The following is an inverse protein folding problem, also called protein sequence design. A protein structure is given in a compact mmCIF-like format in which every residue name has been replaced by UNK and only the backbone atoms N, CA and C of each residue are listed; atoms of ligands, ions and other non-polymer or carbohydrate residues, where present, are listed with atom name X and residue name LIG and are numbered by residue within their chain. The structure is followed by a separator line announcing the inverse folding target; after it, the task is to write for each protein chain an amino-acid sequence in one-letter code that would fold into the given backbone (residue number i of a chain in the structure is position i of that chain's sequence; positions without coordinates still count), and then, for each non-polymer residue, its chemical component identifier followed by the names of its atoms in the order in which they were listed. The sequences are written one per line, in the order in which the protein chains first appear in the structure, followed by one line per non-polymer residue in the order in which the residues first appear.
data_IF_731306234171
#
_entry.id   IF_731306234171
#
_cell.length_a   1.000
_cell.length_b   1.000
_cell.length_c   1.000
_cell.angle_alpha   90.00
_cell.angle_beta   90.00
_cell.angle_gamma   90.00
#
_symmetry.space_group_name_H-M   'P 1'
#
loop_
_entity.id
_entity.type
_entity.pdbx_description
1 polymer ?
#
# COMPACT_ATOMS: atom_id res chain seq x y z
N UNK A 1 -22.96 -10.81 -14.63
CA UNK A 1 -23.03 -9.28 -15.21
C UNK A 1 -22.60 -9.43 -15.99
N UNK A 2 -23.46 -7.98 -16.78
CA UNK A 2 -23.45 -8.10 -18.41
C UNK A 2 -22.53 -6.56 -18.50
N UNK A 3 -21.71 -6.48 -17.84
CA UNK A 3 -21.15 -5.01 -17.87
C UNK A 3 -19.93 -5.30 -19.06
N UNK A 4 -19.75 -4.53 -19.95
CA UNK A 4 -19.39 -4.48 -21.27
C UNK A 4 -17.93 -3.66 -21.21
N UNK A 5 -16.89 -4.05 -21.07
CA UNK A 5 -15.48 -3.44 -20.64
C UNK A 5 -14.53 -3.76 -21.78
N UNK A 6 -13.80 -2.82 -22.36
CA UNK A 6 -12.59 -2.34 -23.36
C UNK A 6 -11.36 -2.60 -22.52
N UNK A 7 -10.73 -2.99 -22.76
CA UNK A 7 -9.13 -3.22 -22.16
C UNK A 7 -8.17 -2.27 -22.55
N UNK A 8 -7.33 -1.42 -22.04
CA UNK A 8 -6.56 -0.71 -22.50
C UNK A 8 -5.21 -1.11 -22.03
N UNK A 9 -4.18 -1.19 -22.39
CA UNK A 9 -2.56 -1.33 -21.80
C UNK A 9 -1.99 -0.42 -22.09
N UNK A 10 -1.16 0.23 -20.83
CA UNK A 10 -0.51 1.40 -20.85
C UNK A 10 0.73 1.26 -20.31
N UNK A 11 1.93 1.88 -20.53
CA UNK A 11 2.57 2.17 -19.49
C UNK A 11 2.63 2.27 -18.01
N UNK A 12 3.01 1.81 -16.85
CA UNK A 12 2.52 2.36 -15.53
C UNK A 12 2.48 3.64 -15.40
N UNK A 13 3.68 4.19 -16.13
CA UNK A 13 3.65 6.05 -15.47
C UNK A 13 2.15 6.74 -16.18
N UNK A 14 1.81 5.83 -17.58
CA UNK A 14 0.48 6.44 -18.34
C UNK A 14 -0.72 6.36 -17.18
N UNK A 15 -0.84 5.19 -16.65
CA UNK A 15 -1.50 4.76 -15.99
C UNK A 15 -1.91 5.82 -14.99
N UNK A 16 -0.55 5.87 -13.94
CA UNK A 16 -0.61 6.48 -12.70
C UNK A 16 -1.33 8.20 -13.11
N UNK A 17 -0.33 8.52 -13.91
CA UNK A 17 -0.57 10.32 -14.74
C UNK A 17 -2.41 10.28 -15.27
N UNK A 18 -3.07 9.41 -15.56
CA UNK A 18 -4.50 9.01 -16.15
C UNK A 18 -5.01 9.17 -14.90
N UNK A 19 -4.61 8.84 -13.88
CA UNK A 19 -5.66 8.58 -12.76
C UNK A 19 -5.34 9.26 -11.27
N UNK A 20 -4.56 10.50 -11.68
CA UNK A 20 -4.04 11.62 -10.89
C UNK A 20 -4.85 12.54 -11.41
N UNK A 21 -5.12 12.52 -13.00
CA UNK A 21 -5.92 13.23 -13.57
C UNK A 21 -7.42 13.19 -13.40
N UNK A 22 -7.97 11.89 -12.71
CA UNK A 22 -8.97 11.43 -12.70
C UNK A 22 -9.67 10.66 -14.12
N UNK A 23 -9.02 10.94 -15.72
CA UNK A 23 -9.17 10.64 -16.63
C UNK A 23 -9.29 8.84 -16.89
N UNK A 24 -9.99 8.27 -16.15
CA UNK A 24 -10.22 7.06 -16.10
C UNK A 24 -11.23 6.67 -16.12
N UNK A 25 -12.19 5.21 -16.42
CA UNK A 25 -13.68 5.19 -15.58
C UNK A 25 -13.36 3.58 -15.19
N UNK A 26 -12.22 2.62 -15.05
CA UNK A 26 -11.38 2.20 -14.19
C UNK A 26 -10.17 2.00 -14.08
N UNK A 27 -9.37 1.71 -13.42
CA UNK A 27 -8.09 1.49 -13.20
C UNK A 27 -7.31 0.45 -12.52
N UNK A 28 -6.17 -0.51 -12.89
CA UNK A 28 -5.67 -1.33 -12.38
C UNK A 28 -4.36 -0.76 -11.59
N UNK A 29 -4.18 -0.59 -10.64
CA UNK A 29 -3.17 0.15 -10.03
C UNK A 29 -2.36 -0.56 -8.96
N UNK A 30 -0.89 -1.02 -8.63
CA UNK A 30 -0.86 -0.66 -7.53
C UNK A 30 -0.87 -0.05 -6.42
N UNK A 31 -0.88 -0.59 -5.19
CA UNK A 31 -0.99 0.52 -3.88
C UNK A 31 0.08 -0.19 -3.31
N UNK A 32 0.89 0.76 -2.32
CA UNK A 32 1.40 1.14 -1.40
C UNK A 32 0.86 0.77 -0.20
N UNK A 33 0.67 -0.14 0.43
CA UNK A 33 -0.23 -0.09 2.23
C UNK A 33 0.68 -0.25 3.26
N UNK A 34 1.91 -0.29 3.40
CA UNK A 34 3.19 -0.50 4.28
C UNK A 34 2.33 0.61 5.11
N UNK A 35 2.47 1.83 5.11
CA UNK A 35 2.22 3.22 5.56
C UNK A 35 0.60 3.38 5.44
N UNK A 36 0.05 3.39 6.60
CA UNK A 36 -1.42 2.80 6.81
C UNK A 36 -2.05 4.51 6.57
N UNK A 37 -1.33 5.22 6.93
CA UNK A 37 -1.52 7.15 6.92
C UNK A 37 -1.77 7.29 5.31
N UNK A 38 -0.15 7.29 4.96
CA UNK A 38 0.05 7.43 2.97
C UNK A 38 -1.24 6.71 2.14
N UNK A 39 -1.61 5.22 2.41
CA UNK A 39 -2.56 4.18 1.94
C UNK A 39 -4.17 5.10 2.50
N UNK A 40 -4.62 5.50 3.34
CA UNK A 40 -5.12 6.30 3.81
C UNK A 40 -5.59 7.70 2.71
N UNK A 41 -4.66 8.50 2.83
CA UNK A 41 -4.51 10.15 2.56
C UNK A 41 -4.84 9.83 0.94
N UNK A 42 -4.66 9.03 0.35
CA UNK A 42 -5.27 8.96 -1.07
C UNK A 42 -6.00 8.78 -1.55
N UNK A 43 -7.10 8.49 -0.12
CA UNK A 43 -8.97 8.50 -0.59
C UNK A 43 -9.47 9.91 -0.05
N UNK A 44 -8.26 10.83 -0.15
CA UNK A 44 -9.21 12.08 0.95
C UNK A 44 -9.92 12.66 -0.22
N UNK A 45 -11.01 13.12 -0.21
CA UNK A 45 -12.50 13.75 -0.82
C UNK A 45 -12.92 12.88 -1.48
N UNK A 46 -12.50 11.44 -1.83
CA UNK A 46 -13.28 10.26 -2.52
C UNK A 46 -14.37 9.48 -1.89
N UNK A 47 -13.58 9.19 -0.26
CA UNK A 47 -14.41 8.19 0.43
C UNK A 47 -15.35 9.15 1.34
N UNK A 48 -15.52 10.32 1.50
CA UNK A 48 -16.59 11.34 1.67
C UNK A 48 -16.02 12.23 2.93
N UNK A 49 -16.51 13.04 3.19
CA UNK A 49 -16.23 14.20 4.05
C UNK A 49 -16.27 13.31 5.90
N UNK A 50 -16.98 12.80 6.06
CA UNK A 50 -16.19 12.21 6.95
C UNK A 50 -15.51 11.58 7.46
N UNK A 51 -14.77 11.06 6.77
CA UNK A 51 -13.37 10.13 6.35
C UNK A 51 -12.50 11.24 6.79
N UNK A 52 -12.24 11.95 5.82
CA UNK A 52 -11.65 13.66 5.62
C UNK A 52 -11.05 13.55 7.25
N UNK A 53 -12.09 14.10 8.11
CA UNK A 53 -12.54 14.35 9.26
C UNK A 53 -11.80 13.06 10.30
N UNK A 54 -11.46 12.32 10.02
CA UNK A 54 -11.61 11.01 10.66
C UNK A 54 -9.59 10.81 10.59
N UNK A 55 -9.32 11.22 9.19
CA UNK A 55 -8.24 10.70 8.90
C UNK A 55 -7.33 12.20 9.32
N UNK A 56 -7.64 13.56 9.67
CA UNK A 56 -6.80 14.56 9.97
C UNK A 56 -6.71 14.01 11.84
N UNK A 57 -7.83 13.57 12.25
CA UNK A 57 -7.81 13.14 13.94
C UNK A 57 -6.84 11.68 13.97
N UNK A 58 -6.66 11.08 13.24
CA UNK A 58 -5.72 10.01 13.16
C UNK A 58 -4.30 10.57 12.76
N UNK A 59 -4.12 11.50 12.03
CA UNK A 59 -2.81 12.03 12.26
C UNK A 59 -2.46 12.83 13.46
N UNK A 60 -3.37 13.59 13.96
CA UNK A 60 -3.02 14.27 14.79
C UNK A 60 -3.09 13.19 16.47
N UNK A 61 -3.67 11.82 16.20
CA UNK A 61 -3.59 11.39 17.53
C UNK A 61 -2.51 10.92 18.00
N UNK A 62 -1.70 10.98 19.49
CA UNK A 62 -0.59 10.64 20.14
C UNK A 62 -0.36 8.84 20.49
N UNK A 63 -1.48 8.77 20.83
CA UNK A 63 -1.62 7.02 21.07
C UNK A 63 -2.22 6.06 19.85
N UNK A 64 -1.04 4.87 19.78
CA UNK A 64 -1.57 3.83 19.29
C UNK A 64 -3.28 3.40 18.96
N UNK A 65 -3.67 3.15 20.16
CA UNK A 65 -4.78 2.63 20.53
C UNK A 65 -6.01 3.85 20.13
N UNK A 66 -5.53 4.86 20.26
CA UNK A 66 -6.42 6.07 19.51
C UNK A 66 -6.77 6.11 17.94
N UNK A 67 -5.53 5.54 17.51
CA UNK A 67 -5.39 5.44 16.10
C UNK A 67 -6.09 4.38 15.42
N UNK A 68 -6.11 3.08 16.16
CA UNK A 68 -6.66 2.10 15.76
C UNK A 68 -7.98 1.89 15.45
N UNK A 69 -8.54 2.75 16.12
CA UNK A 69 -10.39 3.47 16.46
C UNK A 69 -10.07 3.76 15.46
N UNK A 70 -9.82 5.16 15.34
CA UNK A 70 -9.84 5.87 13.95
C UNK A 70 -9.89 5.53 12.54
N UNK A 71 -9.09 4.38 12.56
CA UNK A 71 -7.90 3.99 11.44
C UNK A 71 -9.70 2.46 10.98
N UNK A 72 -10.09 1.69 12.36
CA UNK A 72 -11.15 1.14 12.16
C UNK A 72 -12.60 1.83 11.68
N UNK A 73 -13.02 2.93 12.16
CA UNK A 73 -14.31 3.62 11.55
C UNK A 73 -13.84 4.06 9.89
N UNK A 74 -12.43 4.48 9.77
CA UNK A 74 -12.44 5.17 8.44
C UNK A 74 -12.14 3.44 7.42
N UNK A 75 -11.99 2.73 8.37
CA UNK A 75 -12.63 1.22 6.59
C UNK A 75 -13.75 1.18 6.76
N UNK A 76 -14.42 1.39 7.78
CA UNK A 76 -15.98 1.01 7.59
C UNK A 76 -16.48 2.58 6.63
N UNK A 77 -16.46 3.30 6.79
CA UNK A 77 -16.70 4.17 5.42
C UNK A 77 -16.35 4.33 4.14
N UNK A 78 -14.84 3.42 4.09
CA UNK A 78 -13.90 3.46 2.84
C UNK A 78 -14.42 1.59 2.24
N UNK A 79 -15.53 1.14 2.95
CA UNK A 79 -16.24 0.01 2.77
C UNK A 79 -17.53 0.32 2.05
N UNK A 80 -17.70 1.33 2.62
CA UNK A 80 -19.49 2.02 2.40
C UNK A 80 -19.47 2.86 0.79
N UNK A 81 -18.54 3.44 0.87
CA UNK A 81 -18.21 4.54 -0.04
C UNK A 81 -17.85 3.50 -1.46
N UNK A 82 -16.77 2.51 -1.56
CA UNK A 82 -16.28 1.68 -2.24
C UNK A 82 -15.41 2.58 -3.15
N UNK A 83 -14.61 3.22 -2.78
CA UNK A 83 -13.52 4.38 -3.94
C UNK A 83 -12.69 4.14 -4.43
N UNK A 84 -12.38 2.53 -3.90
CA UNK A 84 -11.68 1.01 -4.72
C UNK A 84 -11.97 -0.25 -4.18
N UNK A 85 -11.56 -1.14 -5.66
CA UNK A 85 -11.55 -2.39 -5.17
C UNK A 85 -10.43 -3.46 -4.95
N UNK A 86 -9.90 -4.02 -3.56
CA UNK A 86 -9.05 -4.53 -3.51
C UNK A 86 -9.15 -5.55 -3.90
N UNK A 87 -8.15 -6.29 -4.96
CA UNK A 87 -8.30 -7.63 -5.84
C UNK A 87 -7.35 -8.71 -5.40
N UNK A 88 -5.99 -8.36 -4.84
CA UNK A 88 -5.24 -9.12 -3.84
C UNK A 88 -4.07 -8.46 -3.55
N UNK A 89 -3.04 -8.90 -2.77
CA UNK A 89 -1.89 -8.77 -2.13
C UNK A 89 -0.57 -9.62 -3.30
N UNK A 90 -0.16 -8.91 -3.58
CA UNK A 90 1.28 -8.85 -4.75
C UNK A 90 2.14 -9.92 -3.43
N UNK A 91 3.12 -10.74 -3.84
CA UNK A 91 3.62 -11.42 -2.54
C UNK A 91 5.09 -10.85 -2.83
N UNK A 92 5.69 -9.70 -2.33
CA UNK A 92 7.26 -9.67 -2.76
C UNK A 92 8.17 -11.03 -2.07
N UNK A 93 8.94 -11.46 -2.38
CA UNK A 93 9.93 -12.40 -2.50
C UNK A 93 11.44 -12.05 -2.87
N UNK A 94 12.43 -12.01 -1.24
CA UNK A 94 13.65 -11.82 -1.92
C UNK A 94 14.51 -12.71 -1.52
N UNK A 95 15.17 -13.27 -2.23
CA UNK A 95 15.87 -14.27 -2.50
C UNK A 95 17.62 -14.16 -2.27
N UNK A 96 18.23 -14.59 -1.46
CA UNK A 96 19.92 -14.70 -1.13
C UNK A 96 20.29 -15.98 -0.64
N UNK A 97 22.01 -15.90 -0.78
CA UNK A 97 22.69 -17.14 -1.04
C UNK A 97 22.26 -17.60 0.40
N UNK A 98 21.82 -18.77 0.59
CA UNK A 98 22.14 -19.84 1.48
C UNK A 98 23.57 -19.11 2.92
N UNK A 99 24.83 -18.85 2.48
CA UNK A 99 25.71 -18.86 3.29
C UNK A 99 25.64 -16.90 3.36
N UNK A 100 24.65 -16.68 3.01
CA UNK A 100 24.60 -14.73 3.72
C UNK A 100 23.90 -15.13 4.92
N UNK A 101 24.23 -14.69 6.15
CA UNK A 101 23.30 -14.43 6.99
C UNK A 101 23.75 -12.77 7.81
N UNK A 102 22.75 -12.73 8.51
CA UNK A 102 22.54 -11.46 9.31
C UNK A 102 21.47 -10.73 8.23
N UNK A 103 20.94 -11.16 7.25
CA UNK A 103 19.68 -10.48 6.79
C UNK A 103 18.18 -10.63 7.74
N UNK A 104 17.62 -9.29 7.45
CA UNK A 104 16.49 -9.12 8.15
C UNK A 104 15.65 -8.33 7.13
N UNK A 105 14.04 -9.26 7.22
CA UNK A 105 13.02 -8.79 6.64
C UNK A 105 12.89 -7.58 6.62
N UNK A 106 12.32 -6.50 5.95
CA UNK A 106 12.17 -4.79 6.40
C UNK A 106 10.82 -5.17 6.85
N UNK A 107 10.64 -4.20 7.66
CA UNK A 107 9.33 -4.01 8.81
C UNK A 107 8.21 -3.60 7.56
N UNK A 108 8.74 -2.52 6.52
CA UNK A 108 7.98 -1.75 5.71
C UNK A 108 7.93 -2.31 4.00
N UNK A 109 8.42 -3.76 4.15
CA UNK A 109 8.61 -3.69 2.47
C UNK A 109 9.58 -2.98 2.24
N UNK A 110 10.85 -2.36 2.47
CA UNK A 110 11.48 -1.95 1.62
C UNK A 110 12.81 -2.94 1.14
N UNK A 111 13.61 -2.34 0.18
CA UNK A 111 14.51 -3.65 -0.64
C UNK A 111 15.45 -4.17 0.50
N UNK A 112 15.13 -5.31 0.82
CA UNK A 112 16.33 -6.41 1.09
C UNK A 112 17.39 -5.74 2.34
N UNK A 113 18.04 -4.74 0.94
CA UNK A 113 19.35 -4.59 1.20
C UNK A 113 19.40 -3.45 2.55
N UNK A 114 18.17 -2.92 2.71
CA UNK A 114 17.40 -2.04 4.20
C UNK A 114 18.86 -2.25 4.87
N UNK A 115 19.25 -3.88 5.52
CA UNK A 115 20.28 -4.07 6.66
C UNK A 115 21.69 -4.42 5.82
N UNK A 116 21.60 -4.44 5.01
CA UNK A 116 22.97 -4.86 4.10
C UNK A 116 24.43 -4.42 4.53
N UNK A 117 24.48 -3.52 5.61
CA UNK A 117 25.74 -3.07 6.38
C UNK A 117 25.81 -4.54 7.57
N UNK A 118 25.06 -5.14 8.03
CA UNK A 118 25.04 -6.11 9.06
C UNK A 118 25.27 -7.48 8.04
N UNK A 119 25.57 -7.69 7.12
CA UNK A 119 25.17 -9.25 6.28
C UNK A 119 26.98 -9.83 6.20
N UNK A 120 26.80 -10.47 6.57
CA UNK A 120 28.44 -11.08 6.51
C UNK A 120 28.15 -12.83 5.53
N UNK A 121 29.10 -13.05 4.49
CA UNK A 121 29.10 -14.34 4.63
C UNK A 121 30.43 -15.19 5.26
N UNK A 122 29.33 -16.71 5.45
CA UNK A 122 30.06 -17.15 6.24
C UNK A 122 30.73 -18.54 5.02
N UNK A 123 32.05 -19.17 5.61
CA UNK A 123 32.59 -20.07 4.57
C UNK A 123 31.62 -21.04 4.72
N UNK A 124 31.36 -21.42 3.21
CA UNK A 124 30.38 -22.84 3.48
C UNK A 124 30.88 -24.05 3.80
N UNK A 125 30.30 -24.76 4.58
CA UNK A 125 30.44 -26.55 4.66
C UNK A 125 30.08 -26.52 2.98
N UNK A 126 30.77 -27.41 2.18
CA UNK A 126 30.99 -28.09 1.24
C UNK A 126 30.25 -29.71 1.21
#
# INVERSE_FOLDING_TARGET
VGIAATVLERSPAEVLDAVGRGDFDLALVPERTDDPQLASDRYRGLAGPWFDVLLDAATAAPEQAEKHSLYAEMQRLWAESLPGVPLYQELLVDVAPRNLEGIQPSPNGDPLTWNARDWRFTPGTN
#
